data_IF_385933181430
#
_entry.id   IF_385933181430
#
_cell.length_a   1.000
_cell.length_b   1.000
_cell.length_c   1.000
_cell.angle_alpha   90.00
_cell.angle_beta   90.00
_cell.angle_gamma   90.00
#
_symmetry.space_group_name_H-M   'P 1'
#
loop_
_entity.id
_entity.type
_entity.pdbx_description
1 polymer ?
#
# COMPACT_ATOMS: atom_id res chain seq x y z
N UNK A 1 -24.94 0.34 6.60
CA UNK A 1 -23.35 -0.29 6.52
C UNK A 1 -22.60 1.10 7.41
N UNK A 2 -21.39 1.02 7.84
CA UNK A 2 -20.65 2.48 7.95
C UNK A 2 -18.74 1.78 7.70
N UNK A 3 -18.18 2.30 7.04
CA UNK A 3 -17.04 2.07 6.23
C UNK A 3 -16.06 3.23 6.35
N UNK A 4 -15.01 2.40 7.06
CA UNK A 4 -13.72 3.27 8.35
C UNK A 4 -12.57 3.15 7.09
N UNK A 5 -12.15 3.99 6.32
CA UNK A 5 -11.42 4.02 5.59
C UNK A 5 -11.87 3.34 4.34
N UNK A 6 -11.51 4.33 3.14
CA UNK A 6 -11.74 4.53 1.62
C UNK A 6 -10.91 4.38 0.69
N UNK A 7 -10.08 3.51 1.23
CA UNK A 7 -8.98 3.26 0.18
C UNK A 7 -9.30 2.13 -0.60
N UNK A 8 -8.49 1.04 -1.53
CA UNK A 8 -8.40 0.58 -2.21
C UNK A 8 -9.49 -1.48 -1.70
N UNK A 9 -9.66 -1.42 -0.47
CA UNK A 9 -10.06 -2.20 -0.21
C UNK A 9 -11.84 -1.55 0.31
N UNK A 10 -11.81 -0.22 1.18
CA UNK A 10 -12.82 0.22 1.32
C UNK A 10 -13.95 0.52 0.28
N UNK A 11 -13.08 0.89 -0.29
CA UNK A 11 -14.01 1.23 -2.02
C UNK A 11 -14.64 -0.01 -2.23
N UNK A 12 -14.12 -1.05 -2.18
CA UNK A 12 -15.04 -2.25 -3.45
C UNK A 12 -15.49 -2.69 -2.26
N UNK A 13 -15.74 -2.67 -0.98
CA UNK A 13 -16.86 -3.22 0.12
C UNK A 13 -17.95 -2.13 0.03
N UNK A 14 -17.72 -0.79 0.39
CA UNK A 14 -18.17 0.17 0.13
C UNK A 14 -19.74 -0.18 -1.21
N UNK A 15 -19.13 -0.25 -2.55
CA UNK A 15 -19.55 -0.89 -3.41
C UNK A 15 -20.48 -1.88 -3.88
N UNK A 16 -19.87 -2.58 -3.03
CA UNK A 16 -20.84 -4.05 -3.23
C UNK A 16 -21.82 -3.89 -2.05
N UNK A 17 -21.22 -3.47 -0.67
CA UNK A 17 -22.78 -3.32 -0.22
C UNK A 17 -23.83 -2.38 -0.46
N UNK A 18 -23.49 -1.07 -1.06
CA UNK A 18 -24.27 -0.68 -2.04
C UNK A 18 -25.00 -1.30 -2.90
N UNK A 19 -24.47 -2.50 -3.83
CA UNK A 19 -25.63 -3.35 -4.81
C UNK A 19 -26.09 -4.15 -4.11
N UNK A 20 -25.70 -4.58 -2.67
CA UNK A 20 -26.60 -5.49 -1.75
C UNK A 20 -27.66 -4.94 -1.56
N UNK A 21 -27.80 -2.92 -1.64
CA UNK A 21 -29.19 -2.89 -1.53
C UNK A 21 -28.95 -2.08 -0.19
N UNK A 22 -27.53 -2.20 0.62
CA UNK A 22 -27.56 -1.01 1.78
C UNK A 22 -27.33 0.12 1.55
N UNK A 23 -27.78 0.45 2.50
CA UNK A 23 -27.74 2.26 2.76
C UNK A 23 -26.01 2.47 3.36
N UNK A 24 -25.05 2.89 2.68
CA UNK A 24 -23.31 3.22 3.10
C UNK A 24 -23.30 4.74 3.38
N UNK A 25 -22.67 4.26 4.52
CA UNK A 25 -22.01 5.74 5.05
C UNK A 25 -20.15 5.18 4.98
N UNK A 26 -19.61 6.35 4.59
CA UNK A 26 -18.06 6.22 4.40
C UNK A 26 -17.11 6.94 5.21
N UNK A 27 -16.27 6.59 5.84
CA UNK A 27 -15.43 7.93 6.77
C UNK A 27 -13.87 7.59 6.03
N UNK A 28 -13.47 8.80 5.12
CA UNK A 28 -11.84 8.81 4.86
C UNK A 28 -11.60 10.17 4.92
N UNK A 29 -10.45 10.92 6.07
CA UNK A 29 -10.04 11.98 5.94
C UNK A 29 -8.68 12.00 4.63
N UNK A 30 -8.40 11.14 4.19
CA UNK A 30 -7.17 10.86 2.89
C UNK A 30 -7.80 10.59 1.42
N UNK A 31 -9.38 10.21 1.67
CA UNK A 31 -9.88 10.32 0.41
C UNK A 31 -8.87 10.70 -0.49
N UNK A 32 -8.52 9.98 -1.33
CA UNK A 32 -8.05 10.52 -3.20
C UNK A 32 -9.12 10.95 -3.86
N UNK A 33 -8.69 12.20 -4.90
CA UNK A 33 -9.72 11.90 -6.14
C UNK A 33 -9.68 10.59 -6.60
N UNK A 34 -9.06 9.64 -7.17
CA UNK A 34 -8.70 8.54 -7.66
C UNK A 34 -10.29 7.75 -7.07
N UNK A 35 -9.99 7.51 -5.64
CA UNK A 35 -10.96 6.86 -4.89
C UNK A 35 -12.06 7.04 -4.53
N UNK A 36 -12.09 8.75 -4.75
CA UNK A 36 -13.33 8.97 -5.30
C UNK A 36 -14.11 8.99 -6.16
N UNK A 37 -13.87 8.70 -7.85
CA UNK A 37 -14.33 8.38 -8.48
C UNK A 37 -14.64 6.68 -8.85
N UNK A 38 -14.11 5.92 -7.83
CA UNK A 38 -14.22 4.65 -7.95
C UNK A 38 -15.30 4.17 -6.74
N UNK A 39 -15.76 5.42 -6.41
CA UNK A 39 -17.06 5.24 -5.32
C UNK A 39 -18.23 5.34 -5.72
N UNK A 40 -19.39 4.89 -5.08
CA UNK A 40 -20.27 4.77 -5.87
C UNK A 40 -21.03 6.18 -5.27
N UNK A 41 -21.35 6.78 -6.15
CA UNK A 41 -21.77 8.24 -5.58
C UNK A 41 -23.10 8.20 -4.76
N UNK A 42 -23.69 7.08 -3.93
CA UNK A 42 -24.71 6.46 -3.39
C UNK A 42 -24.13 6.51 -2.06
N UNK A 43 -22.27 6.73 -1.79
CA UNK A 43 -22.03 6.31 -0.76
C UNK A 43 -22.42 7.62 0.27
N UNK A 44 -22.63 8.09 1.29
CA UNK A 44 -22.70 9.24 2.16
C UNK A 44 -21.54 9.64 2.81
N UNK A 45 -20.84 10.71 2.69
CA UNK A 45 -19.71 10.79 3.51
C UNK A 45 -20.52 11.07 4.57
N UNK A 46 -19.62 10.15 6.02
CA UNK A 46 -20.16 11.29 7.50
C UNK A 46 -18.38 12.38 7.63
N UNK A 47 -18.95 12.79 8.41
CA UNK A 47 -17.60 14.27 8.49
C UNK A 47 -16.92 13.60 9.73
N UNK A 48 -17.97 12.93 10.20
CA UNK A 48 -16.73 12.50 11.96
C UNK A 48 -16.57 11.12 12.06
N UNK A 49 -16.02 10.10 12.89
CA UNK A 49 -15.80 8.68 13.05
C UNK A 49 -17.20 8.70 14.09
N UNK A 50 -17.75 9.86 14.89
CA UNK A 50 -18.89 9.55 16.21
C UNK A 50 -20.52 9.88 15.10
N UNK A 51 -20.18 10.18 14.02
CA UNK A 51 -21.29 10.33 13.01
C UNK A 51 -21.34 9.41 12.71
N UNK A 52 -20.36 8.64 12.08
CA UNK A 52 -20.44 7.14 11.68
C UNK A 52 -20.99 6.36 12.00
N UNK A 53 -20.29 6.13 13.61
CA UNK A 53 -20.76 5.30 14.63
C UNK A 53 -22.51 5.25 14.98
N UNK A 54 -22.80 6.27 14.93
CA UNK A 54 -24.45 6.67 15.75
C UNK A 54 -25.44 6.64 14.16
N UNK A 55 -24.96 6.46 13.21
CA UNK A 55 -25.56 6.33 12.03
C UNK A 55 -25.83 4.72 11.48
N UNK A 56 -24.72 4.01 11.79
CA UNK A 56 -24.69 2.52 11.25
C UNK A 56 -24.86 1.31 12.18
N UNK A 57 -25.32 0.88 11.56
CA UNK A 57 -25.93 -0.70 12.23
C UNK A 57 -24.72 -1.43 12.23
N UNK A 58 -24.00 -1.68 11.31
CA UNK A 58 -22.42 -2.40 11.00
C UNK A 58 -21.26 -1.21 10.96
N UNK A 59 -20.47 -1.89 11.36
CA UNK A 59 -19.04 -1.27 11.39
C UNK A 59 -18.05 -2.02 10.53
N UNK A 60 -17.25 -1.46 8.90
CA UNK A 60 -16.11 -2.18 8.86
C UNK A 60 -14.89 -1.09 8.63
N UNK A 61 -14.05 -2.07 9.50
CA UNK A 61 -12.85 -0.79 9.21
C UNK A 61 -11.71 -1.60 7.89
N UNK A 62 -10.96 -0.84 7.39
CA UNK A 62 -10.22 -0.64 6.32
C UNK A 62 -8.76 -0.01 6.11
N UNK A 63 -8.20 0.46 7.69
CA UNK A 63 -7.06 1.51 7.62
C UNK A 63 -5.91 0.78 8.16
N UNK A 64 -5.27 1.24 7.63
CA UNK A 64 -3.50 1.11 7.99
C UNK A 64 -3.46 0.93 9.57
N UNK A 65 -2.62 0.24 10.47
CA UNK A 65 -2.62 0.41 11.58
C UNK A 65 -1.14 1.23 12.16
N UNK A 66 -1.54 2.73 11.75
CA UNK A 66 -0.86 3.59 12.96
C UNK A 66 -1.08 4.21 13.95
N UNK A 67 -0.41 5.15 14.87
CA UNK A 67 -0.79 5.84 15.91
C UNK A 67 -1.73 7.01 16.27
N UNK A 68 -2.48 7.41 14.55
CA UNK A 68 -3.47 7.93 14.24
C UNK A 68 -4.71 6.52 14.54
N UNK A 69 -4.72 5.68 13.85
CA UNK A 69 -5.36 4.68 13.57
C UNK A 69 -5.95 3.16 14.92
N UNK A 70 -5.19 3.36 15.69
CA UNK A 70 -4.69 2.65 16.91
C UNK A 70 -5.92 2.99 17.75
N UNK A 71 -6.72 1.94 18.05
CA UNK A 71 -7.92 2.10 19.43
C UNK A 71 -8.83 2.88 18.42
N UNK A 72 -9.23 3.34 17.05
CA UNK A 72 -10.47 3.52 16.52
C UNK A 72 -11.55 3.42 16.96
N UNK A 73 -11.59 2.35 16.63
CA UNK A 73 -12.99 1.35 17.36
C UNK A 73 -12.78 0.80 19.13
N UNK A 74 -13.05 2.06 20.28
CA UNK A 74 -12.54 1.85 21.52
C UNK A 74 -13.97 2.30 22.28
N UNK A 75 -13.88 1.70 23.35
CA UNK A 75 -15.52 2.28 24.15
C UNK A 75 -16.15 3.22 24.14
N UNK A 76 -16.03 4.62 23.98
CA UNK A 76 -16.60 5.68 23.72
C UNK A 76 -17.57 5.65 22.19
N UNK A 77 -16.71 5.33 21.42
CA UNK A 77 -17.56 4.86 20.11
C UNK A 77 -17.98 3.72 19.73
N UNK A 78 -18.11 2.90 20.39
CA UNK A 78 -18.90 1.66 20.19
C UNK A 78 -20.20 1.87 21.33
N UNK A 79 -20.32 2.59 22.58
CA UNK A 79 -21.24 3.07 23.10
C UNK A 79 -22.17 4.31 21.84
N UNK A 80 -21.41 4.72 21.00
CA UNK A 80 -22.38 5.70 19.92
C UNK A 80 -23.43 4.55 19.27
N UNK A 81 -22.55 3.12 18.45
CA UNK A 81 -23.71 2.57 18.41
C UNK A 81 -24.96 1.88 18.31
N UNK A 82 -25.99 1.49 17.53
CA UNK A 82 -27.51 1.45 17.77
C UNK A 82 -27.07 0.20 18.35
N UNK A 83 -28.28 -0.70 19.22
CA UNK A 83 -28.38 -1.37 20.06
C UNK A 83 -27.97 -2.76 18.60
N UNK A 84 -27.74 -3.88 19.21
CA UNK A 84 -27.31 -5.06 18.43
C UNK A 84 -26.38 -4.47 17.07
N UNK A 85 -25.35 -3.46 17.21
CA UNK A 85 -24.48 -3.38 16.39
C UNK A 85 -23.69 -4.29 15.77
N UNK A 86 -22.67 -4.36 14.54
CA UNK A 86 -22.01 -5.22 14.55
C UNK A 86 -20.52 -4.68 14.28
N UNK A 87 -19.58 -5.50 14.53
CA UNK A 87 -17.79 -4.77 14.44
C UNK A 87 -17.54 -5.75 13.25
N UNK A 88 -16.73 -5.55 12.15
CA UNK A 88 -15.73 -6.25 11.41
C UNK A 88 -14.18 -5.50 11.29
N UNK A 89 -13.55 -6.36 11.67
CA UNK A 89 -11.97 -6.07 11.53
C UNK A 89 -11.48 -6.67 10.80
N UNK A 90 -11.07 -6.71 9.56
CA UNK A 90 -10.17 -7.73 8.82
C UNK A 90 -9.13 -6.36 7.92
N UNK A 91 -8.83 -5.98 8.85
CA UNK A 91 -7.39 -4.35 8.85
C UNK A 91 -6.16 -5.30 8.93
N UNK A 92 -6.33 -4.51 10.60
CA UNK A 92 -5.02 -4.80 11.46
C UNK A 92 -5.81 -5.26 12.91
N UNK A 93 -4.68 -5.67 13.10
CA UNK A 93 -4.78 -5.74 15.07
C UNK A 93 -4.62 -4.56 15.38
N UNK A 94 -4.99 -3.87 16.56
CA UNK A 94 -4.81 -3.08 17.32
C UNK A 94 -5.85 -1.48 17.21
N UNK A 95 -6.53 -1.54 16.09
CA UNK A 95 -7.22 -1.17 15.33
C UNK A 95 -8.89 -0.80 16.02
N UNK A 96 -9.03 -2.20 16.56
CA UNK A 96 -10.01 -2.43 17.42
C UNK A 96 -9.12 -2.32 18.75
N UNK A 97 -10.66 -2.06 20.08
CA UNK A 97 -9.96 -2.09 21.57
C UNK A 97 -10.67 -3.57 21.31
N UNK A 98 -9.94 -4.69 21.81
CA UNK A 98 -10.18 -5.65 22.60
C UNK A 98 -11.35 -6.06 23.25
N UNK A 99 -10.39 -5.19 24.46
CA UNK A 99 -11.03 -5.44 25.83
C UNK A 99 -12.21 -4.60 25.76
N UNK A 100 -12.52 -3.05 25.54
CA UNK A 100 -13.61 -2.76 24.74
C UNK A 100 -14.69 -3.46 24.30
N UNK A 101 -14.39 -4.03 22.99
CA UNK A 101 -15.53 -4.82 22.40
C UNK A 101 -15.86 -6.05 23.24
N UNK A 102 -15.26 -6.74 23.92
CA UNK A 102 -15.53 -7.64 25.07
C UNK A 102 -16.61 -7.35 25.87
N UNK A 103 -16.31 -5.98 26.59
CA UNK A 103 -16.66 -5.31 27.46
C UNK A 103 -18.28 -4.85 26.88
N UNK A 104 -18.53 -4.32 25.91
CA UNK A 104 -19.49 -4.20 25.07
C UNK A 104 -20.43 -5.41 24.29
N UNK A 105 -19.84 -6.32 24.23
CA UNK A 105 -20.81 -7.92 23.89
C UNK A 105 -21.40 -8.33 25.17
N UNK A 106 -20.40 -7.90 26.37
CA UNK A 106 -21.19 -8.67 28.13
C UNK A 106 -22.13 -7.81 28.18
N UNK A 107 -22.25 -6.57 28.05
CA UNK A 107 -23.22 -5.66 27.95
C UNK A 107 -24.75 -5.78 27.18
N UNK A 108 -24.40 -6.42 26.11
CA UNK A 108 -25.67 -7.21 25.37
C UNK A 108 -25.55 -6.37 24.26
N UNK A 109 -25.16 -5.10 24.03
CA UNK A 109 -25.29 -3.62 23.19
C UNK A 109 -24.50 -4.37 22.03
N UNK A 110 -23.68 -5.00 21.90
CA UNK A 110 -23.06 -5.37 20.24
C UNK A 110 -23.53 -6.94 20.02
N UNK A 111 -24.01 -7.01 19.10
CA UNK A 111 -25.02 -8.06 18.59
C UNK A 111 -22.96 -9.13 18.47
N UNK A 112 -22.42 -9.07 17.32
CA UNK A 112 -20.97 -9.75 16.89
C UNK A 112 -20.02 -8.71 16.87
N UNK A 113 -18.61 -9.54 16.86
CA UNK A 113 -17.82 -8.81 16.30
C UNK A 113 -17.27 -9.91 15.75
N UNK A 114 -17.32 -9.30 14.46
CA UNK A 114 -16.01 -10.80 13.24
C UNK A 114 -14.32 -9.88 12.93
N UNK A 115 -13.49 -10.50 13.30
CA UNK A 115 -12.30 -10.74 12.89
C UNK A 115 -11.31 -11.67 12.36
N UNK A 116 -10.15 -11.01 11.59
CA UNK A 116 -9.36 -11.70 11.08
C UNK A 116 -8.11 -11.92 11.74
N UNK A 117 -8.13 -11.51 13.36
CA UNK A 117 -7.08 -11.38 14.15
C UNK A 117 -7.59 -12.18 15.32
N UNK A 118 -7.44 -13.71 15.47
CA UNK A 118 -7.80 -14.42 16.86
C UNK A 118 -6.72 -13.97 17.42
N UNK A 119 -7.42 -13.99 19.24
CA UNK A 119 -6.38 -13.69 20.40
C UNK A 119 -7.42 -14.49 21.62
N UNK A 120 -6.32 -14.91 22.24
CA UNK A 120 -6.70 -16.20 23.61
C UNK A 120 -8.11 -15.19 24.00
N UNK A 121 -8.38 -13.92 24.37
CA UNK A 121 -9.20 -13.32 24.96
C UNK A 121 -10.83 -13.52 24.54
N UNK A 122 -10.63 -14.07 22.97
CA UNK A 122 -11.90 -14.56 21.93
C UNK A 122 -12.39 -15.72 22.64
N UNK A 123 -11.77 -16.69 23.11
CA UNK A 123 -11.63 -17.94 23.34
C UNK A 123 -13.50 -18.52 23.80
N UNK A 124 -13.41 -17.69 24.65
CA UNK A 124 -15.02 -17.99 25.24
C UNK A 124 -15.90 -17.00 25.31
N UNK A 125 -15.61 -15.57 24.10
CA UNK A 125 -16.49 -14.28 23.53
C UNK A 125 -17.57 -15.40 22.74
N UNK A 126 -18.85 -16.25 23.15
CA UNK A 126 -19.27 -16.51 22.09
C UNK A 126 -20.13 -15.87 20.67
N UNK A 127 -19.64 -14.75 20.91
CA UNK A 127 -20.32 -13.49 19.97
C UNK A 127 -19.35 -13.16 18.87
N UNK A 128 -18.09 -13.43 19.23
CA UNK A 128 -17.05 -13.36 18.21
C UNK A 128 -16.71 -14.20 17.10
N UNK A 129 -16.49 -13.92 15.97
CA UNK A 129 -15.78 -15.09 15.10
C UNK A 129 -14.45 -14.49 14.72
N UNK A 130 -13.55 -15.29 15.32
CA UNK A 130 -12.25 -15.16 14.60
C UNK A 130 -11.78 -15.64 14.02
N UNK A 131 -11.02 -15.32 12.62
CA UNK A 131 -10.47 -15.91 11.77
C UNK A 131 -8.98 -16.02 11.48
N UNK A 132 -8.39 -17.05 11.17
CA UNK A 132 -7.22 -16.90 11.26
C UNK A 132 -6.35 -15.83 10.74
N UNK A 133 -6.47 -14.92 10.08
CA UNK A 133 -5.71 -13.98 9.09
C UNK A 133 -5.79 -14.53 8.22
N UNK A 134 -7.24 -14.28 7.49
CA UNK A 134 -6.97 -15.43 6.12
C UNK A 134 -7.51 -14.41 5.24
N UNK A 135 -7.86 -13.13 4.85
CA UNK A 135 -8.12 -12.23 4.17
C UNK A 135 -8.06 -12.32 2.91
N UNK A 136 -6.49 -12.86 2.46
CA UNK A 136 -5.76 -12.62 1.25
C UNK A 136 -5.72 -14.64 0.77
N UNK A 137 -6.04 -15.36 1.78
CA UNK A 137 -5.90 -16.51 1.24
C UNK A 137 -7.04 -17.45 0.50
N UNK A 138 -6.93 -16.81 -1.05
CA UNK A 138 -7.34 -16.97 -1.69
C UNK A 138 -6.84 -18.02 -3.54
N UNK A 139 -6.89 -18.70 -3.71
CA UNK A 139 -6.46 -18.92 -5.33
C UNK A 139 -6.02 -17.72 -5.74
N UNK A 140 -7.13 -17.08 -6.20
CA UNK A 140 -7.03 -15.73 -6.97
C UNK A 140 -6.41 -14.89 -6.57
N UNK A 141 -6.22 -14.81 -4.84
CA UNK A 141 -5.36 -13.55 -4.68
C UNK A 141 -3.84 -14.02 -4.55
N UNK A 142 -3.68 -15.37 -4.44
CA UNK A 142 -2.69 -15.77 -4.98
C UNK A 142 -1.76 -15.56 -6.31
N UNK A 143 -2.90 -15.70 -7.07
CA UNK A 143 -2.57 -15.57 -8.12
C UNK A 143 -2.35 -14.65 -8.97
N UNK A 144 -3.07 -13.40 -8.69
CA UNK A 144 -2.68 -12.26 -8.64
C UNK A 144 -1.10 -11.38 -8.29
N UNK A 145 -1.11 -12.08 -7.24
CA UNK A 145 -0.02 -11.49 -6.11
C UNK A 145 1.62 -12.50 -6.99
N UNK A 146 1.51 -13.73 -7.13
CA UNK A 146 2.66 -14.40 -8.23
C UNK A 146 2.87 -13.53 -9.98
N UNK A 147 1.63 -13.71 -10.10
CA UNK A 147 2.20 -12.30 -11.75
C UNK A 147 2.72 -11.16 -10.98
N UNK A 148 2.17 -10.48 -10.18
CA UNK A 148 2.68 -8.90 -9.95
C UNK A 148 4.14 -8.94 -9.51
N UNK A 149 4.83 -9.97 -8.79
CA UNK A 149 5.85 -10.39 -8.77
C UNK A 149 6.62 -11.07 -9.82
N UNK A 150 6.34 -11.52 -10.64
CA UNK A 150 6.87 -12.12 -11.68
C UNK A 150 7.24 -10.99 -12.46
N UNK A 151 6.23 -9.99 -12.85
CA UNK A 151 6.65 -9.03 -13.87
C UNK A 151 7.14 -7.88 -13.01
N UNK A 152 7.27 -7.43 -12.05
CA UNK A 152 8.03 -6.51 -11.25
C UNK A 152 9.24 -7.09 -11.07
N UNK A 153 9.99 -8.37 -10.90
CA UNK A 153 11.21 -8.88 -11.07
C UNK A 153 11.49 -8.67 -12.55
N UNK A 154 10.79 -9.45 -13.78
CA UNK A 154 10.90 -9.33 -14.93
C UNK A 154 11.08 -7.77 -15.54
N UNK A 155 10.42 -6.71 -15.14
CA UNK A 155 10.48 -5.05 -15.50
C UNK A 155 11.76 -4.76 -15.00
N UNK A 156 12.27 -5.36 -14.20
CA UNK A 156 13.83 -4.72 -12.96
C UNK A 156 14.74 -5.50 -14.08
N UNK A 157 14.73 -6.90 -14.16
CA UNK A 157 15.61 -7.73 -15.10
C UNK A 157 16.06 -7.49 -15.91
N UNK A 158 14.88 -6.96 -17.25
CA UNK A 158 15.37 -6.47 -18.46
C UNK A 158 15.03 -5.22 -18.88
N UNK A 159 14.59 -4.10 -17.92
CA UNK A 159 14.41 -2.89 -18.25
C UNK A 159 15.02 -2.20 -17.32
N UNK A 160 15.19 -2.55 -16.09
CA UNK A 160 16.03 -1.73 -14.60
C UNK A 160 14.73 -0.87 -14.08
N UNK A 161 13.20 -1.13 -14.34
CA UNK A 161 12.56 -0.40 -13.83
C UNK A 161 11.82 -1.40 -12.23
N UNK A 162 11.71 -0.46 -11.34
CA UNK A 162 11.36 -0.62 -10.53
C UNK A 162 10.29 -0.06 -9.61
N UNK A 163 9.42 -0.79 -9.23
CA UNK A 163 7.94 -0.98 -9.21
C UNK A 163 7.59 -1.56 -7.39
N UNK A 164 6.73 -1.26 -7.17
CA UNK A 164 6.55 -1.45 -5.56
C UNK A 164 7.47 -2.04 -4.63
N UNK A 165 8.41 -1.71 -4.39
CA UNK A 165 9.92 -1.65 -3.97
C UNK A 165 9.94 -1.05 -2.33
N UNK A 166 9.90 -1.75 -1.62
CA UNK A 166 9.53 -1.67 -0.19
C UNK A 166 10.60 -0.89 0.41
N UNK A 167 12.55 -1.08 0.12
CA UNK A 167 12.94 -0.84 0.41
C UNK A 167 14.22 0.00 -0.67
N UNK A 168 13.88 0.23 -1.55
CA UNK A 168 14.41 0.66 -2.86
C UNK A 168 13.55 1.51 -3.30
N UNK A 169 14.18 2.59 -4.03
CA UNK A 169 13.09 3.61 -4.55
C UNK A 169 12.21 3.39 -6.12
N UNK A 170 11.53 3.65 -5.83
CA UNK A 170 10.84 2.96 -7.33
C UNK A 170 10.97 4.05 -8.45
N UNK A 171 11.02 3.60 -9.62
CA UNK A 171 12.15 4.51 -11.00
C UNK A 171 11.53 3.40 -12.21
N UNK A 172 10.59 4.64 -12.96
CA UNK A 172 10.42 4.37 -14.03
C UNK A 172 10.70 4.95 -15.14
N UNK A 173 11.60 4.38 -15.92
CA UNK A 173 11.75 5.23 -17.75
C UNK A 173 11.57 4.23 -18.77
N UNK A 174 10.56 5.00 -19.10
CA UNK A 174 9.95 4.18 -21.05
C UNK A 174 11.60 4.12 -21.91
N UNK A 175 11.28 2.97 -22.38
CA UNK A 175 12.41 2.82 -23.16
C UNK A 175 12.31 3.58 -24.29
N UNK A 176 13.32 4.38 -24.87
CA UNK A 176 13.20 4.83 -26.02
C UNK A 176 13.65 3.85 -27.42
N UNK A 177 13.47 4.10 -28.59
CA UNK A 177 13.56 2.83 -29.64
C UNK A 177 15.05 3.19 -29.50
N UNK A 178 15.72 1.62 -30.10
CA UNK A 178 17.10 1.61 -30.40
C UNK A 178 17.93 2.20 -28.92
N UNK A 179 17.50 2.51 -27.84
CA UNK A 179 18.47 2.46 -26.75
C UNK A 179 19.38 1.90 -26.00
N UNK A 180 20.32 1.74 -25.56
CA UNK A 180 20.87 1.07 -24.56
C UNK A 180 21.08 1.49 -22.95
N UNK A 181 20.84 0.78 -22.61
CA UNK A 181 20.58 1.51 -21.01
C UNK A 181 21.63 0.79 -19.93
N UNK A 182 22.17 1.77 -18.78
CA UNK A 182 23.01 1.72 -17.82
C UNK A 182 21.88 2.34 -16.43
N UNK A 183 21.64 0.88 -15.98
CA UNK A 183 21.37 1.12 -14.52
C UNK A 183 22.69 1.05 -13.28
N UNK A 184 22.38 2.54 -12.41
CA UNK A 184 23.40 2.29 -11.70
C UNK A 184 22.17 2.32 -9.92
N UNK A 185 22.77 1.80 -8.98
CA UNK A 185 22.37 1.67 -7.63
C UNK A 185 23.46 2.25 -6.72
N UNK A 186 23.78 3.37 -6.36
CA UNK A 186 24.67 3.89 -5.10
C UNK A 186 24.30 4.39 -4.13
N UNK A 187 24.74 4.78 -3.26
CA UNK A 187 24.81 5.54 -2.14
C UNK A 187 24.29 6.63 -2.29
N UNK A 188 23.39 7.63 -1.94
CA UNK A 188 22.81 8.73 -1.83
C UNK A 188 23.25 10.20 -1.06
N UNK A 189 24.51 10.41 -1.75
CA UNK A 189 25.26 11.12 -1.43
C UNK A 189 25.95 12.17 -2.99
N UNK A 190 26.04 13.68 -2.37
CA UNK A 190 26.56 14.32 -3.27
C UNK A 190 27.39 14.11 -4.49
N UNK A 191 26.54 14.33 -5.86
CA UNK A 191 28.16 14.76 -6.65
C UNK A 191 27.81 12.92 -7.60
N UNK A 192 27.37 12.25 -6.97
CA UNK A 192 27.06 11.00 -7.85
C UNK A 192 26.43 10.86 -9.38
N UNK A 193 25.41 11.85 -9.64
CA UNK A 193 25.41 11.74 -11.19
C UNK A 193 26.41 12.26 -12.10
N UNK A 194 27.25 13.46 -11.71
CA UNK A 194 28.23 14.28 -12.05
C UNK A 194 29.26 13.09 -12.58
N UNK A 195 29.43 12.26 -11.62
CA UNK A 195 31.02 11.73 -12.03
C UNK A 195 30.26 10.50 -13.19
N UNK A 196 29.10 10.23 -12.74
CA UNK A 196 28.04 9.00 -13.78
C UNK A 196 28.56 9.85 -15.05
N UNK A 197 27.53 10.90 -15.53
CA UNK A 197 27.66 11.52 -17.30
C UNK A 197 28.62 11.64 -17.36
N UNK A 198 30.12 12.70 -16.51
CA UNK A 198 31.23 12.46 -16.75
C UNK A 198 32.11 11.53 -17.68
N UNK A 199 31.86 9.80 -17.15
CA UNK A 199 32.44 9.04 -17.62
C UNK A 199 31.75 8.30 -18.89
N UNK A 200 30.01 8.65 -19.24
CA UNK A 200 29.67 8.96 -20.06
C UNK A 200 29.86 9.90 -21.26
N UNK A 201 30.40 10.91 -20.95
CA UNK A 201 30.58 12.21 -21.95
C UNK A 201 32.15 11.98 -22.12
N UNK A 202 32.96 11.06 -21.48
CA UNK A 202 34.27 10.82 -21.88
C UNK A 202 34.41 9.88 -22.47
N UNK A 203 33.06 8.96 -22.80
CA UNK A 203 32.79 7.98 -24.14
C UNK A 203 32.73 8.41 -25.01
N UNK A 204 32.26 9.95 -25.40
CA UNK A 204 31.50 10.28 -26.43
C UNK A 204 29.92 9.96 -26.09
N UNK A 205 29.45 9.36 -25.29
CA UNK A 205 27.68 8.86 -25.58
C UNK A 205 26.97 9.81 -25.26
N UNK A 206 25.98 9.98 -26.16
CA UNK A 206 24.85 10.85 -26.13
C UNK A 206 23.76 10.58 -25.59
N UNK A 207 23.58 11.00 -23.99
CA UNK A 207 22.23 10.68 -23.20
C UNK A 207 20.78 10.93 -23.94
N UNK A 208 20.04 10.21 -24.16
CA UNK A 208 19.07 10.36 -24.48
C UNK A 208 17.82 10.53 -23.92
N UNK A 209 17.82 9.73 -22.32
CA UNK A 209 16.85 10.08 -21.18
C UNK A 209 17.51 9.21 -20.16
N UNK A 210 17.13 10.36 -19.06
CA UNK A 210 17.76 9.76 -17.33
C UNK A 210 17.20 10.12 -16.49
N UNK A 211 16.55 9.09 -15.66
CA UNK A 211 16.22 9.67 -14.09
C UNK A 211 16.85 8.92 -13.16
N UNK A 212 16.68 10.01 -12.15
CA UNK A 212 16.99 9.35 -10.45
C UNK A 212 16.67 9.55 -9.23
N UNK A 213 16.21 8.38 -8.72
CA UNK A 213 15.66 8.32 -7.53
C UNK A 213 15.77 8.18 -6.29
N UNK A 214 15.83 8.71 -4.91
CA UNK A 214 16.33 8.11 -3.74
C UNK A 214 15.52 7.97 -2.81
N UNK A 215 15.78 6.73 -1.74
CA UNK A 215 14.99 6.62 -0.52
C UNK A 215 16.19 5.70 0.20
N UNK A 216 15.71 6.97 1.27
CA UNK A 216 16.58 7.02 2.23
C UNK A 216 18.52 7.24 2.13
N UNK A 217 19.24 6.32 2.36
CA UNK A 217 20.69 6.31 2.13
C UNK A 217 20.88 5.57 0.60
N UNK A 218 19.92 5.34 -0.08
CA UNK A 218 20.18 4.35 -1.59
C UNK A 218 19.33 6.05 -2.76
N UNK A 219 20.19 5.62 -4.19
CA UNK A 219 19.44 6.41 -5.21
C UNK A 219 19.57 5.44 -6.20
N UNK A 220 19.20 5.50 -7.39
CA UNK A 220 18.86 4.34 -8.13
C UNK A 220 18.90 5.29 -9.72
N UNK A 221 19.56 5.31 -9.99
CA UNK A 221 19.88 5.91 -11.71
C UNK A 221 19.94 5.01 -12.91
N UNK A 222 18.93 5.54 -13.87
CA UNK A 222 18.60 4.93 -15.31
C UNK A 222 19.26 5.71 -16.18
N UNK A 223 20.04 5.31 -17.22
CA UNK A 223 20.67 6.13 -18.48
C UNK A 223 20.52 5.79 -19.36
N UNK A 224 19.67 6.03 -20.66
CA UNK A 224 19.53 5.50 -21.95
C UNK A 224 20.54 6.28 -22.76
N UNK A 225 21.18 5.87 -23.90
CA UNK A 225 22.37 6.48 -24.61
C UNK A 225 21.66 5.54 -25.87
N UNK A 226 22.55 6.39 -26.59
CA UNK A 226 22.88 6.30 -28.41
C UNK A 226 23.24 4.87 -28.51
N UNK A 227 24.48 4.70 -28.28
CA UNK A 227 25.00 3.70 -28.28
C UNK A 227 25.32 2.85 -27.55
N UNK A 228 26.08 1.53 -27.97
CA UNK A 228 26.68 0.85 -26.90
C UNK A 228 27.44 0.81 -26.23
N UNK A 229 27.44 1.06 -24.68
CA UNK A 229 28.27 1.13 -23.80
C UNK A 229 29.26 0.29 -23.53
N UNK A 230 30.39 1.27 -23.80
CA UNK A 230 32.06 -0.02 -23.76
C UNK A 230 32.24 -0.40 -22.30
N UNK A 231 32.51 -1.66 -21.79
CA UNK A 231 33.01 -2.31 -20.77
C UNK A 231 33.70 -1.64 -19.85
N UNK A 232 35.25 -0.31 -20.62
CA UNK A 232 35.99 0.22 -19.85
C UNK A 232 34.64 1.55 -19.23
N UNK A 233 33.98 1.79 -20.03
CA UNK A 233 33.07 3.02 -19.24
C UNK A 233 31.94 2.20 -18.08
N UNK A 234 31.45 0.54 -18.11
CA UNK A 234 30.87 0.47 -16.94
C UNK A 234 31.94 0.16 -15.93
N UNK A 235 32.82 -0.12 -16.20
CA UNK A 235 33.88 0.08 -14.76
C UNK A 235 34.36 1.39 -15.00
N UNK A 236 34.14 2.08 -15.23
CA UNK A 236 34.54 3.78 -14.74
C UNK A 236 33.29 4.10 -13.55
N UNK A 237 32.41 3.61 -14.25
CA UNK A 237 31.29 4.07 -13.45
C UNK A 237 31.55 3.17 -12.30
N UNK A 238 31.56 1.54 -12.21
CA UNK A 238 31.49 0.89 -10.98
C UNK A 238 32.90 1.21 -9.74
N UNK A 239 34.04 1.95 -10.21
CA UNK A 239 34.92 2.37 -9.63
C UNK A 239 34.91 3.65 -8.98
N UNK A 240 33.75 4.36 -9.61
CA UNK A 240 32.79 5.57 -8.53
C UNK A 240 33.18 4.99 -7.33
N UNK A 241 33.51 6.06 -6.03
CA UNK A 241 33.17 5.17 -4.76
C UNK A 241 31.92 6.05 -4.37
N UNK A 242 30.98 5.04 -3.75
CA UNK A 242 29.21 4.87 -2.86
C UNK A 242 28.44 4.24 -4.47
N UNK A 243 29.06 3.85 -5.53
CA UNK A 243 28.38 3.10 -6.50
C UNK A 243 28.47 1.64 -5.99
N UNK A 244 27.21 0.97 -6.02
CA UNK A 244 26.72 -0.13 -5.47
C UNK A 244 26.72 -1.33 -6.50
N UNK A 245 25.86 -1.11 -7.47
CA UNK A 245 26.06 -1.95 -8.68
C UNK A 245 26.12 -1.34 -9.89
N UNK A 246 26.26 -1.51 -11.11
CA UNK A 246 26.24 -0.94 -12.20
C UNK A 246 25.59 -2.22 -13.12
N UNK A 247 24.23 -2.21 -14.01
CA UNK A 247 24.21 -2.78 -14.88
C UNK A 247 23.52 -2.33 -16.77
N UNK A 248 24.21 -3.64 -17.62
CA UNK A 248 23.92 -2.70 -18.70
C UNK A 248 22.75 -3.82 -19.28
N UNK A 249 21.59 -2.99 -19.68
CA UNK A 249 20.19 -3.26 -20.40
C UNK A 249 20.12 -3.18 -21.57
#
# INVERSE_FOLDING_TARGET
LGVIGLGAIGVQVANAARELGMRVIGFDPQLTVERAWQLSSHVQQALSLDELFSKSDMITVHVPLLDATRDTVNAARLALLPKHGVVLNFSRDGIVDDDAVLQVLDSGKLHAYVTDFPSAKFLQAERVIALPHLGASTLEAEENCAVMVADNLRDFLEHGNIRNAVNFPNVKLPRAESSYRVAVANANVPNMLGQMTTALAKAELNILDMINQSKGEVAYTMVDVASPVPESTLEAIRSIKGVLNVRAL
#
